data_IF_855424310041
#
_entry.id   IF_855424310041
#
_cell.length_a   1.000
_cell.length_b   1.000
_cell.length_c   1.000
_cell.angle_alpha   90.00
_cell.angle_beta   90.00
_cell.angle_gamma   90.00
#
_symmetry.space_group_name_H-M   'P 1'
#
loop_
_entity.id
_entity.type
_entity.pdbx_description
1 polymer ?
#
# COMPACT_ATOMS: atom_id res chain seq x y z
N UNK A 1 -68.21 24.48 -52.74
CA UNK A 1 -68.88 25.20 -52.16
C UNK A 1 -67.82 24.80 -51.28
N UNK A 2 -66.80 25.92 -50.69
CA UNK A 2 -67.05 27.20 -49.49
C UNK A 2 -66.76 25.99 -48.19
N UNK A 3 -65.43 26.49 -47.36
CA UNK A 3 -64.88 27.85 -47.59
C UNK A 3 -63.67 27.71 -45.97
N UNK A 4 -62.84 28.55 -46.38
CA UNK A 4 -61.35 29.14 -45.60
C UNK A 4 -61.63 29.49 -43.99
N UNK A 5 -61.16 29.19 -43.34
CA UNK A 5 -60.68 30.21 -42.21
C UNK A 5 -59.74 28.99 -41.10
N UNK A 6 -58.21 29.68 -41.00
CA UNK A 6 -58.16 30.48 -40.05
C UNK A 6 -57.73 29.99 -38.39
N UNK A 7 -56.87 30.14 -38.43
CA UNK A 7 -56.06 29.75 -36.61
C UNK A 7 -56.30 29.21 -35.89
N UNK A 8 -55.38 28.27 -34.96
CA UNK A 8 -54.82 28.88 -33.97
C UNK A 8 -53.25 27.98 -33.33
N UNK A 9 -52.28 29.06 -33.24
CA UNK A 9 -51.26 28.41 -32.72
C UNK A 9 -51.20 28.67 -31.13
N UNK A 10 -50.97 27.38 -30.21
CA UNK A 10 -51.06 27.28 -28.96
C UNK A 10 -49.67 27.24 -28.24
N UNK A 11 -48.89 28.34 -27.89
CA UNK A 11 -48.01 28.70 -27.26
C UNK A 11 -47.77 27.97 -25.95
N UNK A 12 -47.92 26.66 -25.91
CA UNK A 12 -47.52 25.75 -25.10
C UNK A 12 -46.19 25.97 -24.27
N UNK A 13 -46.65 27.05 -23.09
CA UNK A 13 -45.41 27.43 -22.06
C UNK A 13 -44.99 26.30 -21.32
N UNK A 14 -44.07 25.37 -21.75
CA UNK A 14 -43.95 24.58 -20.81
C UNK A 14 -42.63 24.45 -19.97
N UNK A 15 -43.99 24.69 -18.34
CA UNK A 15 -42.79 24.99 -17.03
C UNK A 15 -42.40 23.62 -17.07
N UNK A 16 -40.88 23.39 -17.32
CA UNK A 16 -40.12 22.55 -16.90
C UNK A 16 -40.14 22.29 -15.44
N UNK A 17 -40.68 21.71 -15.13
CA UNK A 17 -40.41 21.45 -13.33
C UNK A 17 -38.95 20.72 -13.40
N UNK A 18 -37.85 21.61 -13.52
CA UNK A 18 -36.41 20.73 -13.24
C UNK A 18 -36.52 20.08 -11.65
N UNK A 19 -36.70 18.30 -12.43
CA UNK A 19 -36.78 17.54 -11.73
C UNK A 19 -35.42 17.63 -11.09
N UNK A 20 -35.17 17.68 -9.30
CA UNK A 20 -34.04 17.60 -8.96
C UNK A 20 -33.68 16.05 -9.47
N UNK A 21 -32.03 16.08 -9.29
CA UNK A 21 -31.40 15.02 -9.89
C UNK A 21 -31.20 14.40 -8.59
N UNK A 22 -31.55 12.66 -9.11
CA UNK A 22 -31.10 12.00 -7.34
C UNK A 22 -30.96 12.35 -6.89
N UNK A 23 -30.67 12.59 -5.54
CA UNK A 23 -29.35 12.88 -4.61
C UNK A 23 -29.17 11.28 -3.83
N UNK A 24 -27.68 11.10 -4.55
CA UNK A 24 -26.68 10.03 -3.90
C UNK A 24 -27.31 9.30 -2.73
N UNK A 25 -27.73 8.32 -2.07
CA UNK A 25 -27.89 7.70 -0.99
C UNK A 25 -26.88 7.74 -0.26
N UNK A 26 -27.17 8.06 0.94
CA UNK A 26 -25.86 8.65 2.31
C UNK A 26 -25.28 7.16 2.77
N UNK A 27 -23.95 6.91 2.91
CA UNK A 27 -23.07 5.50 2.86
C UNK A 27 -23.88 5.19 4.29
N UNK A 28 -24.91 5.58 5.52
CA UNK A 28 -25.56 5.45 6.83
C UNK A 28 -26.87 4.94 6.27
N UNK A 29 -27.82 5.65 4.77
CA UNK A 29 -28.91 5.02 4.70
C UNK A 29 -28.58 3.81 3.59
N UNK A 30 -27.30 3.84 3.05
CA UNK A 30 -27.09 2.49 2.35
C UNK A 30 -27.08 1.01 3.86
N UNK A 31 -26.40 1.72 4.71
CA UNK A 31 -25.77 0.77 5.99
C UNK A 31 -27.36 0.01 6.47
N UNK A 32 -27.88 1.30 6.92
CA UNK A 32 -29.44 0.75 7.17
C UNK A 32 -30.87 0.05 6.46
N UNK A 33 -30.13 0.33 5.53
CA UNK A 33 -31.06 -0.69 3.87
C UNK A 33 -30.66 -1.96 3.92
N UNK A 34 -29.37 -1.73 3.98
CA UNK A 34 -28.84 -3.26 3.16
C UNK A 34 -28.47 -4.35 4.91
N UNK A 35 -27.88 -3.83 5.88
CA UNK A 35 -27.59 -4.07 6.80
C UNK A 35 -28.23 -4.51 8.28
N UNK A 36 -29.68 -3.59 8.48
CA UNK A 36 -30.44 -3.85 9.61
C UNK A 36 -31.22 -4.89 9.75
N UNK A 37 -31.85 -5.41 9.07
CA UNK A 37 -32.53 -6.65 8.79
C UNK A 37 -31.77 -8.05 9.37
N UNK A 38 -30.68 -7.87 9.40
CA UNK A 38 -30.14 -8.75 10.18
C UNK A 38 -28.89 -8.49 11.36
N UNK A 39 -28.43 -7.07 10.75
CA UNK A 39 -28.05 -6.41 12.08
C UNK A 39 -28.53 -5.85 12.80
N UNK A 40 -28.42 -5.75 14.37
CA UNK A 40 -29.34 -5.51 15.15
C UNK A 40 -28.70 -4.02 15.60
N UNK A 41 -29.57 -2.97 16.16
CA UNK A 41 -28.90 -1.82 16.54
C UNK A 41 -27.94 -2.22 17.92
N UNK A 42 -26.65 -1.85 18.25
CA UNK A 42 -26.46 -1.51 19.35
C UNK A 42 -27.14 -0.50 20.56
N UNK A 43 -27.40 -0.97 21.93
CA UNK A 43 -28.54 -0.49 22.83
C UNK A 43 -28.08 1.05 23.21
N UNK A 44 -27.24 2.00 22.78
CA UNK A 44 -26.62 3.53 22.96
C UNK A 44 -27.42 4.28 21.37
N UNK A 45 -28.35 4.88 21.10
CA UNK A 45 -28.68 5.90 20.42
C UNK A 45 -27.07 6.23 19.44
N UNK A 46 -27.29 5.85 18.71
CA UNK A 46 -26.40 6.50 17.20
C UNK A 46 -24.66 5.45 17.46
N UNK A 47 -25.07 4.15 18.20
CA UNK A 47 -23.70 3.40 18.38
C UNK A 47 -24.14 2.34 16.86
N UNK A 48 -24.65 2.73 15.81
CA UNK A 48 -25.02 2.00 14.77
C UNK A 48 -25.22 0.66 15.31
N UNK A 49 -24.95 -0.52 14.52
CA UNK A 49 -25.44 -2.11 14.03
C UNK A 49 -24.62 -2.99 14.73
N UNK A 50 -25.04 -4.04 15.71
CA UNK A 50 -24.02 -4.66 15.93
C UNK A 50 -23.06 -5.68 15.16
N UNK A 51 -22.08 -6.06 15.23
CA UNK A 51 -20.65 -6.61 14.58
C UNK A 51 -19.74 -5.53 13.97
N UNK A 52 -20.04 -4.29 13.24
CA UNK A 52 -19.69 -3.40 12.46
C UNK A 52 -18.91 -2.58 13.58
N UNK A 53 -19.74 -2.30 15.10
CA UNK A 53 -18.86 -1.23 15.37
C UNK A 53 -17.64 -1.80 16.34
N UNK A 54 -17.34 -2.75 16.77
CA UNK A 54 -16.93 -3.80 17.25
C UNK A 54 -15.36 -4.41 16.71
N UNK A 55 -15.08 -3.74 15.38
CA UNK A 55 -14.10 -4.69 14.45
C UNK A 55 -13.24 -3.31 13.55
N UNK A 56 -12.20 -3.04 13.00
CA UNK A 56 -11.39 -2.32 12.09
C UNK A 56 -11.07 -2.99 11.75
N UNK A 57 -10.51 -2.65 10.17
CA UNK A 57 -10.47 -3.75 8.82
C UNK A 57 -9.38 -2.21 8.10
N UNK A 58 -8.11 -2.81 7.55
CA UNK A 58 -7.91 -2.20 5.77
C UNK A 58 -8.93 -2.40 5.33
N UNK A 59 -9.16 -1.51 3.58
CA UNK A 59 -10.38 -1.50 2.55
C UNK A 59 -9.87 -2.90 2.35
N UNK A 60 -9.23 -3.57 2.14
CA UNK A 60 -9.77 -5.06 1.82
C UNK A 60 -10.37 -5.55 2.16
N UNK A 61 -10.05 -5.38 3.78
CA UNK A 61 -10.23 -6.19 5.07
C UNK A 61 -12.50 -6.05 5.06
N UNK A 62 -12.33 -4.82 5.15
CA UNK A 62 -14.00 -4.15 4.99
C UNK A 62 -14.54 -4.96 3.29
N UNK A 63 -13.79 -5.21 2.18
CA UNK A 63 -14.27 -5.30 0.98
C UNK A 63 -14.96 -6.70 1.05
N UNK A 64 -13.65 -7.74 1.49
CA UNK A 64 -13.50 -8.86 1.91
C UNK A 64 -14.71 -9.26 2.93
N UNK A 65 -15.27 -8.53 3.60
CA UNK A 65 -16.43 -8.44 4.87
C UNK A 65 -17.91 -8.56 3.81
N UNK A 66 -17.72 -7.40 3.27
CA UNK A 66 -19.26 -7.15 2.24
C UNK A 66 -19.29 -8.11 1.11
N UNK A 67 -18.00 -8.67 0.65
CA UNK A 67 -18.44 -9.35 -0.02
C UNK A 67 -18.34 -11.02 0.48
N UNK A 68 -18.06 -11.45 1.47
CA UNK A 68 -18.97 -12.10 2.06
C UNK A 68 -19.90 -12.22 2.39
N UNK A 69 -20.91 -11.06 2.82
CA UNK A 69 -22.29 -10.93 3.29
C UNK A 69 -22.93 -10.96 1.72
N UNK A 70 -22.43 -10.57 0.80
CA UNK A 70 -22.88 -10.34 -0.91
C UNK A 70 -23.32 -12.38 -0.91
N UNK A 71 -22.09 -12.98 -0.48
CA UNK A 71 -21.57 -14.18 -1.36
C UNK A 71 -22.46 -15.06 -0.65
N UNK A 72 -22.54 -15.20 0.98
CA UNK A 72 -22.81 -16.02 2.15
C UNK A 72 -23.72 -16.05 2.27
N UNK A 73 -24.17 -14.60 2.54
CA UNK A 73 -25.67 -14.58 3.04
C UNK A 73 -26.95 -13.53 2.14
N UNK A 74 -26.17 -13.79 0.70
CA UNK A 74 -27.11 -12.88 -0.64
C UNK A 74 -27.59 -11.90 -0.17
N UNK A 75 -26.95 -10.81 0.68
CA UNK A 75 -27.18 -9.40 1.13
C UNK A 75 -27.04 -8.84 -0.56
N UNK A 76 -28.54 -8.50 -1.10
CA UNK A 76 -28.14 -7.90 -2.38
C UNK A 76 -27.43 -6.46 -2.39
N UNK A 77 -27.26 -5.50 -1.45
CA UNK A 77 -26.18 -4.04 -1.93
C UNK A 77 -27.81 -3.12 -2.70
N UNK A 78 -28.50 -2.99 -2.35
CA UNK A 78 -29.35 -2.37 -3.06
C UNK A 78 -29.35 -0.63 -2.90
N UNK A 79 -29.53 -0.06 -4.06
CA UNK A 79 -29.96 1.37 -3.87
C UNK A 79 -31.05 1.81 -4.76
N UNK A 80 -31.89 2.76 -3.74
CA UNK A 80 -32.55 3.49 -4.26
C UNK A 80 -32.69 3.91 -5.53
N UNK A 81 -31.58 4.58 -5.47
CA UNK A 81 -30.58 5.47 -6.59
C UNK A 81 -30.58 4.74 -7.89
N UNK A 82 -30.59 3.51 -7.94
CA UNK A 82 -30.11 2.71 -9.34
C UNK A 82 -28.76 2.34 -9.07
N UNK A 83 -27.74 2.65 -8.00
CA UNK A 83 -26.68 2.16 -8.03
C UNK A 83 -26.14 0.78 -7.99
N UNK A 84 -25.52 -0.37 -8.82
CA UNK A 84 -24.88 -1.45 -8.59
C UNK A 84 -24.51 -1.94 -7.22
N UNK A 85 -24.83 -3.14 -7.30
CA UNK A 85 -24.45 -3.66 -5.83
C UNK A 85 -22.95 -3.43 -5.86
N UNK A 86 -22.00 -3.97 -7.01
CA UNK A 86 -20.60 -3.31 -6.88
C UNK A 86 -20.53 -1.79 -6.45
N UNK A 87 -21.09 -0.83 -6.76
CA UNK A 87 -20.80 0.50 -6.28
C UNK A 87 -21.15 0.59 -5.18
N UNK A 88 -22.38 -0.07 -4.27
CA UNK A 88 -23.09 0.08 -3.19
C UNK A 88 -22.00 -0.44 -1.97
N UNK A 89 -21.46 -1.73 -2.69
CA UNK A 89 -20.06 -1.90 -1.66
C UNK A 89 -19.25 -1.03 -1.65
N UNK A 90 -18.43 -0.42 -3.19
CA UNK A 90 -17.36 -0.03 -3.11
C UNK A 90 -17.68 1.67 -2.33
N UNK A 91 -19.06 2.19 -2.54
CA UNK A 91 -19.44 3.31 -1.20
C UNK A 91 -19.17 2.73 0.04
N UNK A 92 -19.21 1.80 0.50
CA UNK A 92 -19.73 1.17 2.12
C UNK A 92 -18.22 1.13 2.70
N UNK A 93 -17.35 0.06 1.50
CA UNK A 93 -15.70 0.20 1.85
C UNK A 93 -15.08 1.41 1.87
N UNK A 94 -15.53 2.35 1.22
CA UNK A 94 -14.43 3.90 1.59
C UNK A 94 -15.05 3.76 3.02
N UNK A 95 -16.65 4.33 2.99
CA UNK A 95 -17.06 4.70 4.91
C UNK A 95 -16.23 3.78 5.72
N UNK A 96 -16.50 2.10 5.51
CA UNK A 96 -16.18 1.92 6.77
C UNK A 96 -14.49 1.80 7.01
N UNK A 97 -13.76 1.90 5.47
CA UNK A 97 -12.13 2.22 5.64
C UNK A 97 -11.65 3.53 5.95
N UNK A 98 -12.81 4.82 6.10
CA UNK A 98 -12.32 5.59 6.91
C UNK A 98 -12.62 5.71 8.09
N UNK A 99 -13.83 5.31 8.81
CA UNK A 99 -14.56 5.55 10.14
C UNK A 99 -14.27 4.08 10.85
N UNK A 100 -13.86 3.35 10.41
CA UNK A 100 -13.08 1.92 11.21
C UNK A 100 -11.59 0.99 10.77
N UNK A 101 -11.31 2.27 9.75
CA UNK A 101 -9.85 1.93 9.12
C UNK A 101 -8.91 0.91 10.87
N UNK A 102 -7.55 1.49 10.01
CA UNK A 102 -6.54 0.92 10.88
C UNK A 102 -5.58 2.20 10.54
N UNK A 103 -4.65 2.63 11.75
CA UNK A 103 -3.76 3.54 11.73
C UNK A 103 -2.65 2.99 10.90
N UNK A 104 -1.63 4.02 10.68
CA UNK A 104 -0.23 3.82 10.00
C UNK A 104 0.64 2.90 10.65
N UNK A 105 0.68 2.99 11.85
CA UNK A 105 1.45 2.14 12.57
C UNK A 105 0.82 0.52 12.73
N UNK A 106 -0.37 0.24 13.26
CA UNK A 106 -1.26 -0.77 12.87
C UNK A 106 -1.09 -1.39 11.39
N UNK A 107 -0.92 -1.24 10.22
CA UNK A 107 -0.67 -2.01 9.32
C UNK A 107 0.73 -2.48 8.98
N UNK A 108 1.77 -1.70 9.45
CA UNK A 108 3.38 -1.12 9.10
C UNK A 108 3.72 -2.74 9.24
N UNK A 109 3.48 -3.73 9.62
CA UNK A 109 4.32 -5.07 9.79
C UNK A 109 4.11 -6.04 8.52
N UNK A 110 2.32 -5.88 7.94
CA UNK A 110 1.65 -6.94 7.29
C UNK A 110 1.20 -5.98 6.02
N UNK A 111 2.10 -4.93 5.33
CA UNK A 111 1.40 -3.77 3.92
C UNK A 111 2.19 -4.99 2.85
N UNK A 112 2.71 -5.92 2.84
CA UNK A 112 3.50 -7.21 1.95
C UNK A 112 2.17 -7.64 1.82
N UNK A 113 1.26 -7.83 2.61
CA UNK A 113 -0.14 -8.42 1.94
C UNK A 113 -1.33 -7.54 1.42
N UNK A 114 -1.43 -6.81 1.98
CA UNK A 114 -1.91 -5.72 1.02
C UNK A 114 -1.35 -5.42 -0.12
N UNK A 115 0.09 -5.60 -0.68
CA UNK A 115 0.66 -5.41 -1.91
C UNK A 115 1.43 -6.31 -2.45
N UNK A 116 0.26 -7.31 -2.29
CA UNK A 116 0.57 -8.87 -3.26
C UNK A 116 1.76 -9.17 -3.41
N UNK A 117 2.67 -9.38 -2.06
CA UNK A 117 3.66 -10.19 -2.31
C UNK A 117 3.72 -11.24 -1.78
N UNK A 118 2.80 -12.11 -2.57
CA UNK A 118 2.73 -13.65 -2.04
C UNK A 118 4.08 -14.55 -1.93
N UNK A 119 4.87 -14.20 -2.05
CA UNK A 119 6.33 -14.91 -1.30
C UNK A 119 7.01 -14.78 -0.13
N UNK A 120 6.10 -13.67 0.61
CA UNK A 120 6.04 -13.47 1.74
C UNK A 120 6.13 -14.85 2.94
N UNK A 121 7.35 -15.13 3.35
CA UNK A 121 7.24 -16.21 4.52
C UNK A 121 6.48 -15.66 5.83
N UNK A 122 5.77 -15.62 6.01
CA UNK A 122 4.97 -15.87 7.39
C UNK A 122 6.18 -16.46 8.49
N UNK A 123 6.32 -15.72 9.57
CA UNK A 123 6.87 -16.54 10.71
C UNK A 123 6.16 -15.92 12.03
N UNK A 124 5.44 -16.54 11.79
CA UNK A 124 4.37 -15.99 13.27
C UNK A 124 5.34 -16.43 14.73
N UNK A 125 5.56 -15.68 16.09
CA UNK A 125 6.30 -15.92 16.79
C UNK A 125 5.38 -16.83 17.76
N UNK A 126 4.24 -16.81 17.72
CA UNK A 126 3.29 -17.69 18.76
C UNK A 126 3.09 -19.58 17.49
N UNK A 127 3.48 -20.61 18.46
CA UNK A 127 3.45 -21.83 17.35
C UNK A 127 1.98 -22.31 17.00
N UNK A 128 0.96 -21.93 18.81
CA UNK A 128 -0.23 -22.33 18.54
C UNK A 128 -0.84 -21.32 17.75
N UNK A 129 -0.77 -20.30 17.60
CA UNK A 129 -1.32 -19.22 16.67
C UNK A 129 -1.09 -19.64 15.32
N UNK A 130 0.34 -19.65 15.27
CA UNK A 130 0.64 -20.08 13.50
C UNK A 130 -0.09 -21.62 12.99
N UNK A 131 -0.55 -22.37 14.18
CA UNK A 131 -1.43 -23.79 13.98
C UNK A 131 -2.71 -23.50 13.66
N UNK A 132 -3.55 -22.52 14.51
CA UNK A 132 -4.58 -22.43 14.99
C UNK A 132 -5.07 -21.01 13.99
N UNK A 133 -4.14 -20.32 13.56
CA UNK A 133 -4.64 -18.86 12.34
C UNK A 133 -4.05 -18.70 11.48
N UNK A 134 -3.15 -19.21 10.97
CA UNK A 134 -1.92 -19.01 9.81
C UNK A 134 -1.63 -19.93 9.28
N UNK A 135 -2.55 -21.23 9.09
CA UNK A 135 -1.92 -22.61 8.17
C UNK A 135 -2.94 -22.25 7.06
N UNK A 136 -4.15 -21.62 6.58
CA UNK A 136 -5.44 -21.85 5.84
C UNK A 136 -4.98 -20.51 5.14
N UNK A 137 -4.25 -19.37 5.37
CA UNK A 137 -3.78 -18.15 5.17
C UNK A 137 -3.32 -17.15 5.80
N UNK A 138 -2.48 -16.08 5.05
CA UNK A 138 -1.37 -15.59 5.71
C UNK A 138 -2.05 -14.87 7.25
N UNK A 139 -1.23 -15.17 7.90
CA UNK A 139 -0.81 -14.56 9.20
C UNK A 139 -1.46 -12.67 9.12
N UNK A 140 -1.11 -12.02 8.38
CA UNK A 140 -1.51 -10.87 7.60
C UNK A 140 -2.67 -10.59 7.64
N UNK A 141 -3.68 -11.75 7.51
CA UNK A 141 -5.26 -11.34 7.56
C UNK A 141 -5.47 -10.95 8.51
N UNK A 142 -4.99 -11.81 9.80
CA UNK A 142 -5.72 -11.74 11.35
C UNK A 142 -5.03 -10.59 11.29
N UNK A 143 -3.87 -10.04 11.33
CA UNK A 143 -2.98 -8.80 12.32
C UNK A 143 -3.15 -7.59 11.70
N UNK A 144 -3.86 -7.61 10.32
CA UNK A 144 -4.40 -6.22 9.59
C UNK A 144 -5.73 -6.34 10.20
N UNK A 145 -6.39 -6.68 11.31
CA UNK A 145 -7.77 -6.43 11.91
C UNK A 145 -7.31 -6.07 13.55
N UNK A 146 -8.18 -5.04 13.59
CA UNK A 146 -8.75 -4.75 15.18
C UNK A 146 -10.00 -5.07 15.80
N UNK A 147 -10.14 -5.92 17.06
CA UNK A 147 -11.68 -6.28 17.67
C UNK A 147 -11.51 -6.58 18.85
N UNK A 148 -12.94 -5.87 19.24
CA UNK A 148 -13.16 -6.62 20.69
C UNK A 148 -13.12 -8.01 20.82
N UNK A 149 -12.64 -8.73 22.31
CA UNK A 149 -12.68 -9.74 22.30
C UNK A 149 -14.09 -10.76 21.84
N UNK A 150 -14.90 -10.31 22.18
CA UNK A 150 -16.23 -10.65 21.84
C UNK A 150 -16.31 -10.93 20.05
N UNK A 151 -16.19 -10.17 19.22
CA UNK A 151 -15.48 -10.26 18.27
C UNK A 151 -14.58 -11.25 18.05
N UNK A 152 -13.73 -11.35 18.20
CA UNK A 152 -12.29 -12.31 18.17
C UNK A 152 -13.31 -13.98 18.34
N UNK A 153 -13.88 -14.05 19.38
CA UNK A 153 -14.74 -15.38 20.03
C UNK A 153 -15.56 -15.75 18.84
N UNK A 154 -16.42 -14.73 18.37
CA UNK A 154 -17.54 -15.47 16.98
C UNK A 154 -16.82 -15.57 15.73
N UNK A 155 -15.58 -15.31 15.34
CA UNK A 155 -14.27 -14.98 14.72
C UNK A 155 -14.46 -16.37 14.69
N UNK A 156 -13.69 -17.58 15.64
CA UNK A 156 -13.66 -18.27 15.92
C UNK A 156 -14.69 -19.45 15.71
N UNK A 157 -15.72 -19.18 16.38
CA UNK A 157 -17.20 -19.71 15.90
C UNK A 157 -17.68 -19.28 14.39
N UNK A 158 -17.21 -18.41 13.79
CA UNK A 158 -17.65 -18.04 12.46
C UNK A 158 -16.72 -19.60 11.60
N UNK A 159 -15.24 -19.75 11.69
CA UNK A 159 -14.86 -20.18 11.26
C UNK A 159 -14.67 -21.46 11.13
N UNK A 160 -15.01 -22.15 12.56
CA UNK A 160 -15.81 -23.82 12.55
C UNK A 160 -16.90 -23.82 12.04
N UNK A 161 -17.54 -23.38 11.88
CA UNK A 161 -18.82 -23.38 11.45
C UNK A 161 -19.01 -23.41 9.91
N UNK A 162 -18.26 -22.38 8.97
CA UNK A 162 -18.71 -22.44 7.99
C UNK A 162 -17.37 -23.31 7.43
N UNK A 163 -16.59 -24.20 7.98
CA UNK A 163 -15.88 -24.84 7.47
C UNK A 163 -15.18 -25.87 8.94
N UNK A 164 -16.58 -26.70 8.70
CA UNK A 164 -16.80 -28.00 9.73
C UNK A 164 -15.34 -28.87 10.08
N UNK A 165 -15.12 -29.14 8.79
CA UNK A 165 -13.50 -29.68 8.53
C UNK A 165 -12.59 -29.22 9.14
N UNK A 166 -11.98 -28.09 9.63
CA UNK A 166 -11.19 -27.32 9.59
C UNK A 166 -10.49 -28.30 11.14
N UNK A 167 -11.43 -28.24 11.99
CA UNK A 167 -11.42 -29.10 13.28
C UNK A 167 -10.54 -31.16 13.09
N UNK A 168 -11.01 -31.17 11.91
CA UNK A 168 -10.59 -32.20 11.56
C UNK A 168 -9.32 -32.37 10.35
N UNK A 169 -8.53 -31.47 10.50
CA UNK A 169 -7.50 -31.38 9.56
C UNK A 169 -6.10 -31.32 9.92
N UNK A 170 -4.95 -31.37 9.57
CA UNK A 170 -3.90 -31.53 10.04
C UNK A 170 -3.54 -29.49 10.96
N UNK A 171 -3.53 -30.21 12.75
CA UNK A 171 -3.40 -28.90 13.43
C UNK A 171 -4.17 -28.92 13.66
N UNK A 172 -5.42 -28.95 13.47
CA UNK A 172 -7.09 -29.70 14.49
C UNK A 172 -7.37 -30.52 14.59
N UNK A 173 -7.14 -31.70 14.01
CA UNK A 173 -7.35 -33.13 14.70
C UNK A 173 -6.85 -33.61 15.97
N UNK A 174 -5.47 -32.85 15.99
CA UNK A 174 -4.60 -33.09 17.12
C UNK A 174 -4.75 -32.62 18.14
N UNK A 175 -5.71 -31.90 18.75
CA UNK A 175 -5.89 -30.90 19.86
C UNK A 175 -7.51 -30.55 19.84
N UNK A 176 -8.03 -30.05 21.10
CA UNK A 176 -9.29 -29.56 21.45
C UNK A 176 -8.90 -28.36 20.30
N UNK A 177 -9.53 -28.17 19.23
CA UNK A 177 -9.80 -27.18 18.28
C UNK A 177 -10.24 -26.00 19.24
N UNK A 178 -11.34 -26.38 19.46
CA UNK A 178 -12.44 -25.04 19.76
C UNK A 178 -12.50 -24.96 21.19
N UNK A 179 -12.05 -25.62 22.29
CA UNK A 179 -11.58 -25.16 23.36
C UNK A 179 -10.32 -24.01 23.58
N UNK A 180 -9.24 -24.84 22.00
CA UNK A 180 -7.81 -24.04 22.41
C UNK A 180 -8.45 -22.78 21.54
N UNK A 181 -9.06 -22.62 20.68
CA UNK A 181 -9.75 -21.86 20.02
C UNK A 181 -10.18 -20.34 20.92
N UNK A 182 -10.78 -20.86 21.86
CA UNK A 182 -11.66 -19.97 22.46
C UNK A 182 -10.92 -19.50 24.05
N UNK A 183 -10.18 -20.61 24.27
CA UNK A 183 -9.23 -20.06 25.94
C UNK A 183 -8.06 -19.97 26.04
N UNK A 184 -7.42 -19.80 24.64
CA UNK A 184 -6.25 -19.74 24.08
C UNK A 184 -6.17 -18.55 23.13
N UNK A 185 -6.69 -18.69 22.27
CA UNK A 185 -6.18 -18.05 21.01
C UNK A 185 -6.77 -16.81 21.20
N UNK A 186 -8.14 -16.66 21.63
CA UNK A 186 -9.23 -15.60 21.53
C UNK A 186 -8.29 -14.61 22.62
N UNK A 187 -7.32 -14.58 23.86
CA UNK A 187 -7.09 -14.35 24.74
C UNK A 187 -5.85 -13.10 24.10
N UNK A 188 -5.02 -14.57 23.28
CA UNK A 188 -4.19 -13.80 22.41
C UNK A 188 -4.34 -12.80 21.71
N UNK A 189 -5.17 -13.32 21.08
CA UNK A 189 -5.71 -11.97 19.71
C UNK A 189 -5.97 -11.03 20.27
N UNK A 190 -6.87 -10.53 21.69
CA UNK A 190 -7.81 -9.84 21.99
C UNK A 190 -6.48 -8.79 22.81
N UNK A 191 -5.26 -8.75 23.77
CA UNK A 191 -4.10 -8.77 23.75
C UNK A 191 -3.62 -8.20 22.61
N UNK A 192 -3.40 -9.11 21.26
CA UNK A 192 -2.47 -8.47 20.31
C UNK A 192 -2.87 -7.62 19.19
N UNK A 193 -4.25 -7.71 19.23
CA UNK A 193 -5.05 -6.73 18.30
C UNK A 193 -6.16 -6.35 18.59
N UNK A 194 -6.37 -5.58 19.81
CA UNK A 194 -7.94 -4.65 20.35
C UNK A 194 -8.08 -4.03 19.55
N UNK A 195 -9.36 -3.79 19.96
CA UNK A 195 -10.25 -2.89 18.81
C UNK A 195 -9.96 -1.61 19.00
N UNK A 196 -9.48 -1.47 20.33
CA UNK A 196 -8.74 0.32 21.20
C UNK A 196 -7.67 0.17 21.02
N UNK A 197 -6.84 1.28 20.54
CA UNK A 197 -5.33 1.48 21.02
C UNK A 197 -5.40 3.20 20.46
N UNK A 198 -4.59 3.90 21.37
CA UNK A 198 -3.84 4.61 21.22
C UNK A 198 -3.32 5.14 19.61
N UNK A 199 -3.56 4.52 19.00
CA UNK A 199 -2.79 4.76 17.55
C UNK A 199 -3.46 4.64 16.98
N UNK A 200 -4.62 4.04 16.97
CA UNK A 200 -6.40 4.44 15.79
C UNK A 200 -6.58 6.23 16.58
N UNK A 201 -6.29 6.08 18.06
CA UNK A 201 -7.56 7.39 18.56
C UNK A 201 -6.29 8.81 18.52
N UNK A 202 -5.49 8.12 18.29
CA UNK A 202 -4.12 9.43 17.51
C UNK A 202 -4.56 9.64 16.47
N UNK A 203 -4.42 8.75 15.78
CA UNK A 203 -4.34 8.60 14.33
C UNK A 203 -5.75 9.53 13.83
N UNK A 204 -7.39 9.22 14.51
CA UNK A 204 -8.28 9.43 14.19
C UNK A 204 -8.48 11.45 14.31
N UNK A 205 -7.67 11.80 15.66
CA UNK A 205 -7.79 13.46 15.73
C UNK A 205 -6.86 14.00 14.77
N UNK A 206 -5.69 13.28 14.35
CA UNK A 206 -4.86 14.17 13.12
C UNK A 206 -5.42 14.67 12.18
N UNK A 207 -4.83 15.95 11.50
CA UNK A 207 -4.74 16.15 10.21
C UNK A 207 -4.69 15.07 9.15
N UNK A 208 -5.25 14.66 8.67
CA UNK A 208 -4.65 13.77 6.85
C UNK A 208 -3.62 14.74 6.14
N UNK A 209 -3.19 14.28 5.84
CA UNK A 209 -2.13 14.67 4.76
C UNK A 209 -3.07 14.44 3.46
N UNK A 210 -2.72 16.34 2.95
CA UNK A 210 -3.20 16.48 1.34
C UNK A 210 -2.50 15.59 0.33
N UNK A 211 -3.00 14.85 -0.60
CA UNK A 211 -1.67 13.77 -1.32
C UNK A 211 -2.12 14.24 -2.45
N UNK A 212 -2.73 15.33 -3.11
CA UNK A 212 -2.82 16.06 -4.62
C UNK A 212 -1.36 16.82 -4.55
N UNK A 213 -0.96 17.20 -5.82
CA UNK A 213 0.47 17.60 -6.38
C UNK A 213 1.24 16.87 -7.35
N UNK A 214 2.31 16.93 -7.12
CA UNK A 214 3.51 16.22 -8.00
C UNK A 214 4.79 15.49 -7.53
N UNK A 215 4.68 14.08 -7.47
CA UNK A 215 5.23 13.15 -6.85
C UNK A 215 6.38 12.82 -7.66
N UNK A 216 7.66 12.48 -7.32
CA UNK A 216 8.71 12.19 -8.13
C UNK A 216 9.25 10.30 -6.94
N UNK A 217 8.92 9.51 -8.35
CA UNK A 217 8.90 8.03 -8.26
C UNK A 217 10.57 7.96 -8.76
N UNK A 218 10.92 6.60 -8.03
CA UNK A 218 11.67 5.56 -8.54
C UNK A 218 11.58 4.46 -8.12
N UNK A 219 12.14 3.52 -8.54
CA UNK A 219 11.72 2.27 -8.56
C UNK A 219 13.23 1.05 -9.66
N UNK A 220 12.55 -0.53 -9.14
CA UNK A 220 13.45 -1.05 -10.29
C UNK A 220 12.34 -2.64 -10.74
N UNK A 221 12.27 -2.31 -11.57
CA UNK A 221 11.65 -3.42 -12.33
C UNK A 221 11.90 -5.08 -12.62
N UNK A 222 11.65 -5.47 -12.03
CA UNK A 222 12.32 -6.94 -12.39
C UNK A 222 12.35 -7.36 -14.26
N UNK A 223 13.79 -7.50 -14.71
CA UNK A 223 13.35 -8.08 -16.13
C UNK A 223 13.55 -6.55 -16.82
N UNK A 224 13.36 -5.69 -16.40
CA UNK A 224 13.88 -3.86 -17.14
C UNK A 224 14.66 -3.20 -16.50
N UNK A 225 14.77 -2.49 -15.25
CA UNK A 225 15.59 -2.08 -14.61
C UNK A 225 14.91 -1.32 -13.80
N UNK A 226 15.88 -0.28 -13.33
CA UNK A 226 15.78 0.73 -12.85
C UNK A 226 14.72 2.36 -13.72
N UNK A 227 14.00 2.58 -12.88
CA UNK A 227 13.23 3.99 -13.26
C UNK A 227 13.22 5.26 -12.31
N UNK A 228 12.87 6.01 -13.23
CA UNK A 228 12.87 7.67 -12.55
C UNK A 228 11.34 8.32 -13.23
N UNK A 229 10.17 8.74 -12.69
CA UNK A 229 9.03 9.52 -13.19
C UNK A 229 8.40 10.21 -11.89
N UNK A 230 8.11 11.33 -12.88
CA UNK A 230 6.79 12.19 -12.17
C UNK A 230 5.37 11.69 -12.59
N UNK A 231 4.85 11.85 -10.71
CA UNK A 231 3.48 11.51 -10.87
C UNK A 231 2.53 12.31 -10.87
N UNK A 232 1.85 12.89 -11.27
CA UNK A 232 0.65 14.30 -11.01
C UNK A 232 -0.60 14.03 -10.49
N UNK A 233 -0.57 13.85 -9.80
CA UNK A 233 -2.17 13.36 -8.91
C UNK A 233 -2.85 14.92 -8.98
N UNK A 234 -3.79 14.62 -9.12
CA UNK A 234 -5.18 16.33 -9.49
C UNK A 234 -6.32 15.50 -8.94
N UNK A 235 -6.84 16.50 -8.20
CA UNK A 235 -8.33 16.07 -7.24
C UNK A 235 -9.25 15.97 -8.17
N UNK A 236 -9.88 15.09 -7.85
CA UNK A 236 -11.32 14.57 -8.37
C UNK A 236 -12.40 14.20 -7.87
N UNK A 237 -12.69 14.87 -6.43
CA UNK A 237 -13.23 14.83 -5.79
C UNK A 237 -12.52 14.90 -4.27
N UNK A 238 -13.23 14.63 -3.07
CA UNK A 238 -12.51 14.83 -1.40
C UNK A 238 -11.25 13.89 -1.58
N UNK A 239 -11.57 12.27 -1.77
CA UNK A 239 -10.37 11.86 -2.06
C UNK A 239 -9.99 10.93 -2.98
N UNK A 240 -10.81 11.01 -4.29
CA UNK A 240 -10.14 11.00 -5.19
C UNK A 240 -9.57 11.03 -6.14
N UNK A 241 -8.29 11.12 -6.85
CA UNK A 241 -7.68 11.62 -7.80
C UNK A 241 -7.30 10.94 -9.11
N UNK A 242 -7.10 12.15 -10.46
CA UNK A 242 -6.80 11.82 -11.59
C UNK A 242 -5.37 11.44 -11.65
N UNK A 243 -4.77 10.97 -12.35
CA UNK A 243 -2.99 10.24 -12.18
C UNK A 243 -2.76 10.46 -13.89
N UNK A 244 -1.37 11.32 -13.65
CA UNK A 244 -0.33 11.03 -15.24
C UNK A 244 0.54 11.23 -14.87
N UNK A 245 1.12 9.67 -15.49
CA UNK A 245 2.39 9.57 -15.12
C UNK A 245 3.74 9.70 -16.26
N UNK A 246 4.69 10.40 -16.06
CA UNK A 246 5.99 10.62 -17.16
C UNK A 246 7.04 10.00 -16.78
N UNK A 247 8.16 9.32 -17.18
CA UNK A 247 9.33 9.04 -16.84
C UNK A 247 9.79 8.41 -17.98
N UNK A 248 11.20 7.64 -17.43
CA UNK A 248 11.84 6.16 -18.52
C UNK A 248 12.20 5.65 -17.57
N UNK A 249 12.77 4.85 -18.14
CA UNK A 249 13.88 3.21 -17.63
C UNK A 249 15.17 3.58 -18.01
N UNK A 250 16.03 3.01 -17.30
CA UNK A 250 17.44 3.34 -17.33
C UNK A 250 18.31 2.71 -18.67
N UNK A 251 17.41 2.08 -19.36
CA UNK A 251 17.80 1.62 -20.75
C UNK A 251 17.18 2.76 -21.36
N UNK A 252 16.65 4.12 -21.63
CA UNK A 252 15.52 5.17 -21.88
C UNK A 252 14.73 4.89 -22.67
N UNK A 253 14.03 3.89 -22.85
CA UNK A 253 12.63 3.42 -22.71
C UNK A 253 11.33 4.58 -21.99
N UNK A 254 10.89 5.27 -22.86
CA UNK A 254 9.93 6.10 -21.76
C UNK A 254 8.80 5.46 -21.49
N UNK A 255 8.30 5.76 -20.17
CA UNK A 255 7.38 5.01 -18.92
C UNK A 255 6.23 6.50 -18.93
N UNK A 256 5.37 5.80 -19.56
CA UNK A 256 3.78 7.34 -19.17
C UNK A 256 2.71 6.33 -19.37
N UNK A 257 1.86 6.90 -18.54
CA UNK A 257 0.10 6.65 -18.26
C UNK A 257 -0.74 7.28 -17.56
N UNK A 258 -1.72 7.39 -17.34
CA UNK A 258 -2.73 7.31 -16.89
C UNK A 258 -3.77 6.53 -15.88
N UNK A 259 -4.63 7.22 -15.00
CA UNK A 259 -5.25 6.42 -14.25
C UNK A 259 -5.59 7.32 -13.19
N UNK A 260 -6.06 6.67 -12.15
CA UNK A 260 -7.21 7.32 -10.80
C UNK A 260 -6.65 6.84 -9.54
N UNK A 261 -6.88 7.61 -8.82
CA UNK A 261 -6.77 6.45 -6.95
C UNK A 261 -7.62 7.28 -6.59
N UNK A 262 -7.81 6.82 -5.06
CA UNK A 262 -8.68 6.79 -4.25
C UNK A 262 -7.56 6.93 -2.91
N UNK A 263 -8.52 7.52 -2.34
CA UNK A 263 -7.02 7.56 -0.86
C UNK A 263 -8.48 7.21 0.71
N UNK A 264 -7.89 6.04 1.04
CA UNK A 264 -8.74 5.61 2.36
C UNK A 264 -7.76 5.97 3.71
N UNK A 265 -8.31 6.10 4.85
CA UNK A 265 -8.17 6.50 5.95
C UNK A 265 -6.75 7.55 6.04
N UNK A 266 -7.37 8.33 5.09
CA UNK A 266 -6.77 9.33 5.02
C UNK A 266 -4.81 9.08 4.46
N UNK A 267 -4.48 7.79 4.65
CA UNK A 267 -3.45 7.62 4.15
C UNK A 267 -3.05 6.03 3.08
N UNK A 268 -4.13 5.25 2.78
CA UNK A 268 -4.00 4.31 2.23
C UNK A 268 -4.44 4.57 0.82
N UNK A 269 -3.26 4.89 0.14
CA UNK A 269 -3.55 5.18 -1.13
C UNK A 269 -3.59 4.09 -2.16
N UNK A 270 -4.89 3.78 -3.01
CA UNK A 270 -5.25 2.68 -4.50
C UNK A 270 -5.06 3.38 -5.84
N UNK A 271 -4.22 3.02 -6.37
CA UNK A 271 -4.09 3.52 -8.02
C UNK A 271 -4.63 2.19 -8.92
N UNK A 272 -5.47 2.79 -9.87
CA UNK A 272 -5.24 1.94 -11.07
C UNK A 272 -4.42 2.46 -12.35
N UNK A 273 -3.77 2.57 -12.85
CA UNK A 273 -3.10 3.17 -13.74
C UNK A 273 -2.72 2.63 -14.93
N UNK A 274 -2.52 2.67 -16.09
CA UNK A 274 -2.34 2.13 -17.35
C UNK A 274 -1.46 2.83 -17.93
N UNK A 275 0.06 2.49 -17.77
CA UNK A 275 0.99 2.47 -18.40
C UNK A 275 1.64 2.13 -19.63
N UNK A 276 2.33 2.21 -20.68
CA UNK A 276 2.45 1.99 -21.87
C UNK A 276 1.67 0.79 -22.42
N UNK A 277 0.17 0.69 -22.33
CA UNK A 277 -0.60 -0.48 -22.87
C UNK A 277 -0.66 -1.54 -21.56
N UNK A 278 -0.42 -1.51 -20.36
CA UNK A 278 0.27 -2.71 -19.26
C UNK A 278 -0.84 -1.74 -18.15
N UNK A 279 -2.10 -2.60 -17.84
CA UNK A 279 -2.70 -2.44 -16.52
C UNK A 279 -2.01 -2.32 -14.86
N UNK A 280 -1.80 -1.53 -14.14
CA UNK A 280 -0.91 -1.74 -13.05
C UNK A 280 -2.32 -1.29 -12.04
N UNK A 281 -1.80 -2.11 -11.13
CA UNK A 281 -2.52 -1.74 -9.65
C UNK A 281 -1.32 -0.87 -8.67
N UNK A 282 -1.72 -0.13 -7.77
CA UNK A 282 -0.87 0.55 -7.08
C UNK A 282 -1.43 0.56 -5.55
N UNK A 283 -0.65 0.50 -4.69
CA UNK A 283 -0.79 0.07 -3.49
C UNK A 283 0.05 0.74 -2.72
N UNK A 284 0.15 1.86 -1.59
CA UNK A 284 0.98 2.82 -1.18
C UNK A 284 0.09 3.36 -0.05
N UNK A 285 1.11 3.35 1.00
CA UNK A 285 0.53 4.54 2.07
C UNK A 285 1.34 5.54 2.22
N UNK A 286 0.84 6.29 2.48
CA UNK A 286 1.55 8.32 2.50
C UNK A 286 1.77 8.23 3.70
N UNK A 287 3.00 8.73 4.53
CA UNK A 287 3.66 9.05 5.45
C UNK A 287 2.31 9.92 6.11
N UNK A 288 2.84 10.20 7.54
CA UNK A 288 1.96 10.93 8.60
C UNK A 288 1.96 12.41 8.28
N UNK A 289 3.14 12.94 7.48
CA UNK A 289 3.60 14.03 7.35
C UNK A 289 3.28 14.54 5.53
N UNK A 290 2.62 13.14 4.89
CA UNK A 290 2.33 13.17 3.26
C UNK A 290 3.45 13.84 2.73
N UNK A 291 4.89 13.56 2.78
CA UNK A 291 5.99 13.65 2.65
C UNK A 291 6.28 12.82 1.61
N UNK A 292 5.49 11.87 1.96
CA UNK A 292 6.41 10.05 0.68
C UNK A 292 5.00 9.46 0.49
N UNK A 293 5.36 8.51 -0.34
CA UNK A 293 4.13 7.33 -0.60
C UNK A 293 5.04 6.50 -0.65
N UNK A 294 4.82 5.15 -0.14
CA UNK A 294 5.59 3.67 -0.21
C UNK A 294 4.59 2.73 -0.43
N UNK A 295 5.36 2.01 -1.07
CA UNK A 295 4.65 0.63 -1.46
C UNK A 295 4.87 -0.21 -2.47
N UNK A 296 3.71 -0.67 -3.35
CA UNK A 296 4.25 -1.45 -4.32
C UNK A 296 2.99 -0.97 -5.79
N UNK A 297 3.57 -1.14 -6.50
CA UNK A 297 2.70 -1.39 -7.99
C UNK A 297 3.48 -2.53 -8.74
N UNK A 298 2.19 -3.16 -9.62
CA UNK A 298 2.18 -4.44 -10.07
C UNK A 298 0.98 -4.47 -10.89
N UNK A 299 1.19 -5.50 -11.91
CA UNK A 299 0.37 -5.66 -13.06
C UNK A 299 -1.17 -6.44 -12.77
N UNK A 300 -2.07 -5.69 -12.69
CA UNK A 300 -3.31 -5.92 -12.14
C UNK A 300 -4.00 -7.60 -12.35
N UNK A 301 -3.31 -8.36 -13.82
CA UNK A 301 -3.91 -9.91 -13.72
C UNK A 301 -2.41 -10.57 -13.82
N UNK A 302 -1.68 -10.05 -13.20
CA UNK A 302 0.14 -10.57 -12.85
C UNK A 302 0.83 -10.35 -11.76
N UNK A 303 0.33 -9.71 -10.57
CA UNK A 303 0.62 -9.40 -9.56
C UNK A 303 2.38 -10.08 -9.02
N UNK A 304 2.81 -11.18 -9.73
CA UNK A 304 3.86 -11.32 -9.36
C UNK A 304 5.23 -10.23 -10.10
N UNK A 305 4.80 -10.16 -11.33
CA UNK A 305 5.42 -8.38 -12.25
C UNK A 305 5.27 -7.06 -11.22
N UNK A 306 6.01 -6.53 -10.45
CA UNK A 306 5.50 -5.48 -9.61
C UNK A 306 6.89 -4.91 -9.45
N UNK A 307 6.68 -3.81 -8.75
CA UNK A 307 8.06 -2.89 -8.86
C UNK A 307 7.54 -2.28 -7.06
N UNK A 308 8.45 -1.88 -6.34
CA UNK A 308 8.64 -1.52 -4.97
C UNK A 308 8.66 0.37 -5.22
N UNK A 309 7.63 0.85 -5.01
CA UNK A 309 7.52 2.55 -5.17
C UNK A 309 7.98 2.97 -4.10
N UNK A 310 8.84 3.87 -4.13
CA UNK A 310 9.21 5.19 -2.80
C UNK A 310 8.89 6.46 -4.09
N UNK A 311 7.78 7.19 -3.52
CA UNK A 311 7.54 8.83 -4.20
C UNK A 311 7.48 9.72 -3.34
N UNK A 312 8.23 10.55 -3.76
CA UNK A 312 8.03 11.77 -2.96
C UNK A 312 7.68 13.14 -3.47
N UNK A 313 7.16 13.73 -2.52
CA UNK A 313 6.63 14.77 -2.74
C UNK A 313 7.07 15.84 -2.83
N UNK A 314 6.56 16.75 -4.19
CA UNK A 314 7.96 17.95 -4.62
C UNK A 314 6.78 19.25 -3.99
N UNK A 315 7.74 19.58 -3.20
CA UNK A 315 7.38 20.22 -1.82
C UNK A 315 7.73 22.21 -2.54
N UNK A 316 8.15 22.71 -3.46
CA UNK A 316 9.03 24.21 -3.58
C UNK A 316 10.15 23.91 -3.17
N UNK A 317 10.85 22.99 -2.49
CA UNK A 317 12.02 23.13 -1.57
C UNK A 317 13.32 22.24 -2.02
N UNK A 318 14.38 23.10 -1.93
CA UNK A 318 15.29 21.73 -2.45
C UNK A 318 15.72 20.36 -1.74
N UNK A 319 15.25 19.46 -1.96
CA UNK A 319 15.25 18.53 -1.56
C UNK A 319 16.34 17.23 -2.26
N UNK A 320 16.62 16.65 -2.28
CA UNK A 320 17.72 15.28 -2.76
C UNK A 320 17.38 13.75 -2.25
N UNK A 321 16.12 12.88 -2.62
CA UNK A 321 15.37 12.18 -2.70
C UNK A 321 16.02 10.99 -2.55
N UNK A 322 16.09 10.49 -3.79
CA UNK A 322 16.93 9.11 -4.25
C UNK A 322 18.26 9.21 -5.05
N UNK A 323 18.80 8.12 -4.63
CA UNK A 323 20.14 8.12 -5.47
C UNK A 323 19.42 6.67 -6.56
N UNK A 324 19.97 6.36 -7.66
CA UNK A 324 20.22 5.22 -8.26
C UNK A 324 21.43 5.23 -9.36
N UNK A 325 22.03 4.30 -9.24
CA UNK A 325 22.06 2.62 -8.17
C UNK A 325 22.48 3.60 -6.81
N UNK A 326 22.07 2.80 -5.59
CA UNK A 326 22.90 3.25 -4.30
C UNK A 326 24.14 2.95 -4.25
N UNK A 327 24.99 2.22 -4.97
CA UNK A 327 26.06 1.88 -4.84
C UNK A 327 27.36 2.55 -5.98
N UNK A 328 28.89 2.04 -5.21
CA UNK A 328 29.45 2.50 -6.05
C UNK A 328 31.08 1.54 -5.61
N UNK A 329 31.28 1.02 -6.53
CA UNK A 329 32.57 0.30 -6.44
C UNK A 329 33.64 0.92 -6.55
N UNK A 330 34.94 1.09 -5.11
CA UNK A 330 36.23 1.26 -5.25
C UNK A 330 36.85 1.13 -5.85
N UNK A 331 37.58 2.25 -6.54
CA UNK A 331 38.35 2.29 -8.14
C UNK A 331 37.17 2.25 -9.11
N UNK A 332 36.09 2.57 -9.23
CA UNK A 332 35.23 2.24 -10.46
C UNK A 332 34.92 3.46 -10.72
N UNK A 333 34.31 3.65 -11.92
CA UNK A 333 33.62 4.66 -12.72
C UNK A 333 31.94 4.03 -12.91
N UNK A 334 31.10 5.13 -12.29
CA UNK A 334 29.85 4.95 -12.60
C UNK A 334 29.01 5.76 -12.77
N UNK A 335 27.76 5.80 -13.78
CA UNK A 335 26.66 7.14 -13.92
C UNK A 335 25.54 6.83 -12.94
N UNK A 336 25.08 7.62 -11.95
CA UNK A 336 24.87 7.88 -11.46
C UNK A 336 23.03 9.00 -11.50
N UNK A 337 22.22 8.37 -11.00
CA UNK A 337 20.64 8.98 -11.29
C UNK A 337 20.65 9.82 -9.87
N UNK A 338 20.82 11.39 -9.88
CA UNK A 338 19.78 12.23 -8.71
C UNK A 338 18.74 12.66 -8.74
N UNK A 339 17.45 11.89 -7.78
CA UNK A 339 16.01 12.46 -8.14
C UNK A 339 15.76 13.16 -7.03
N UNK A 340 15.36 14.38 -7.28
CA UNK A 340 14.84 15.34 -5.90
C UNK A 340 14.37 16.29 -6.43
N UNK A 341 13.93 17.41 -5.94
CA UNK A 341 13.26 19.05 -6.07
C UNK A 341 13.95 19.74 -5.59
N UNK A 342 13.53 20.51 -6.61
CA UNK A 342 14.83 22.25 -6.28
C UNK A 342 16.26 21.78 -6.21
N UNK A 343 16.78 20.85 -6.74
CA UNK A 343 17.99 20.46 -6.85
C UNK A 343 18.94 21.62 -7.83
N UNK A 344 19.82 22.17 -7.04
CA UNK A 344 21.32 23.06 -7.80
C UNK A 344 22.14 23.31 -7.23
N UNK A 345 23.00 23.43 -8.17
CA UNK A 345 24.63 23.31 -7.47
C UNK A 345 25.07 22.01 -7.79
N UNK A 346 26.22 21.98 -8.00
CA UNK A 346 27.14 20.58 -8.29
C UNK A 346 26.97 19.83 -6.61
N UNK A 347 27.47 18.31 -7.25
CA UNK A 347 26.37 17.39 -6.44
C UNK A 347 27.77 16.96 -5.41
N UNK A 348 27.48 16.82 -4.63
CA UNK A 348 29.08 16.27 -3.89
C UNK A 348 29.01 14.86 -3.14
N UNK A 349 29.02 13.68 -3.18
CA UNK A 349 29.48 12.61 -2.66
C UNK A 349 30.20 12.29 -1.44
N UNK A 350 30.78 12.85 -1.08
CA UNK A 350 32.02 12.88 -0.02
C UNK A 350 33.36 11.93 -0.36
N UNK A 351 33.88 12.30 0.64
CA UNK A 351 35.66 12.02 0.53
C UNK A 351 36.04 10.70 -0.39
N UNK A 352 36.71 10.86 -1.35
CA UNK A 352 37.27 9.53 -1.88
C UNK A 352 36.07 9.53 -3.56
N UNK A 353 35.21 10.59 -3.90
CA UNK A 353 34.50 10.43 -5.10
C UNK A 353 34.21 11.45 -5.83
N UNK A 354 34.91 11.28 -6.85
CA UNK A 354 35.16 12.46 -7.58
C UNK A 354 34.03 12.35 -9.08
N UNK A 355 33.33 13.43 -8.67
CA UNK A 355 31.94 14.02 -10.29
C UNK A 355 32.95 14.09 -11.19
N UNK A 356 33.10 13.30 -12.19
CA UNK A 356 33.60 13.18 -13.10
C UNK A 356 32.92 14.67 -14.62
N UNK A 357 31.67 13.86 -14.73
CA UNK A 357 31.08 14.53 -15.43
C UNK A 357 29.56 14.68 -14.55
N UNK A 358 28.84 15.81 -15.39
CA UNK A 358 27.03 16.39 -15.08
C UNK A 358 26.46 15.90 -16.28
N UNK A 359 25.92 15.22 -16.80
CA UNK A 359 25.89 14.45 -18.14
C UNK A 359 24.35 15.15 -18.61
N UNK A 360 23.66 15.47 -17.30
CA UNK A 360 22.42 16.54 -17.48
C UNK A 360 21.66 16.96 -16.15
N UNK A 361 21.33 17.79 -15.77
CA UNK A 361 20.86 18.90 -14.44
C UNK A 361 19.63 19.65 -14.87
N UNK A 362 18.73 19.12 -14.27
CA UNK A 362 17.68 20.49 -14.01
C UNK A 362 17.28 20.25 -12.19
N UNK A 363 15.99 20.86 -12.08
CA UNK A 363 15.60 21.18 -10.93
C UNK A 363 15.12 19.61 -10.06
N UNK A 364 14.63 18.77 -10.41
CA UNK A 364 14.05 17.31 -10.37
C UNK A 364 14.71 16.62 -10.14
N UNK A 365 15.72 16.20 -11.39
CA UNK A 365 17.02 15.55 -12.26
C UNK A 365 18.29 15.69 -12.41
N UNK A 366 19.13 14.98 -11.93
CA UNK A 366 20.11 15.43 -11.96
C UNK A 366 21.03 13.84 -12.61
N UNK A 367 21.70 13.57 -13.80
CA UNK A 367 22.92 12.40 -14.14
C UNK A 367 24.25 12.96 -13.97
N UNK A 368 24.82 12.10 -13.08
CA UNK A 368 26.14 12.30 -13.40
C UNK A 368 27.13 11.09 -13.39
N UNK A 369 28.32 11.26 -13.63
CA UNK A 369 29.46 10.04 -14.04
C UNK A 369 30.42 10.65 -12.54
N UNK A 370 30.23 9.62 -11.77
CA UNK A 370 31.49 9.82 -10.94
C UNK A 370 32.40 8.11 -10.51
N UNK A 371 33.57 9.02 -10.09
CA UNK A 371 34.79 7.65 -9.47
C UNK A 371 35.40 7.77 -8.30
N UNK A 372 35.18 6.36 -7.55
CA UNK A 372 35.42 6.62 -6.40
C UNK A 372 37.38 5.85 -6.79
N UNK A 373 37.99 6.76 -5.87
CA UNK A 373 39.28 6.45 -5.39
C UNK A 373 38.96 4.99 -5.22
N UNK A 374 40.33 3.79 -5.31
CA UNK A 374 40.62 2.75 -5.02
C UNK A 374 40.70 2.82 -3.19
N UNK A 375 41.43 3.43 -3.02
CA UNK A 375 41.76 3.53 -1.58
C UNK A 375 40.31 4.08 -0.56
N UNK A 376 39.00 4.47 -1.47
CA UNK A 376 38.05 5.39 -1.05
C UNK A 376 37.10 4.10 -0.09
N UNK A 377 37.24 5.04 1.35
CA UNK A 377 36.52 4.44 2.78
C UNK A 377 35.34 3.53 2.34
N UNK A 378 34.90 1.90 2.84
CA UNK A 378 34.09 1.69 2.35
C UNK A 378 32.91 2.10 3.09
N UNK A 379 31.43 1.81 2.86
CA UNK A 379 30.44 2.37 3.97
C UNK A 379 29.16 3.62 3.24
N UNK A 380 28.28 4.07 4.12
CA UNK A 380 27.39 4.47 3.55
C UNK A 380 28.21 6.16 3.57
N UNK A 381 27.40 6.74 2.31
CA UNK A 381 27.83 7.99 2.16
C UNK A 381 26.42 9.29 1.86
N UNK A 382 26.73 10.12 2.80
CA UNK A 382 25.64 11.03 2.47
C UNK A 382 26.15 11.89 1.11
N UNK A 383 25.07 12.13 0.52
CA UNK A 383 25.25 13.09 -0.87
C UNK A 383 24.36 14.41 -0.75
N UNK A 384 24.85 14.92 -0.97
CA UNK A 384 24.44 16.74 -1.10
C UNK A 384 24.61 17.31 -2.47
N UNK A 385 23.43 18.06 -3.13
CA UNK A 385 23.40 18.85 -3.62
C UNK A 385 22.80 20.42 -3.71
N UNK A 386 24.01 21.20 -3.45
CA UNK A 386 23.88 22.46 -2.94
C UNK A 386 23.26 22.18 -1.30
N UNK A 387 22.23 22.59 -0.99
CA UNK A 387 21.65 22.60 0.20
C UNK A 387 20.70 21.50 0.17
N UNK A 388 20.59 20.92 -0.29
CA UNK A 388 20.02 19.19 -0.32
C UNK A 388 20.45 18.04 -0.05
N UNK A 389 20.23 17.37 1.23
CA UNK A 389 21.32 16.07 1.46
C UNK A 389 20.61 15.28 1.55
N UNK A 390 20.99 13.87 1.49
CA UNK A 390 19.90 12.97 1.43
C UNK A 390 21.23 12.00 2.27
N UNK A 391 21.02 11.85 3.64
CA UNK A 391 21.87 10.58 4.64
C UNK A 391 22.08 8.85 4.08
N UNK A 392 23.02 8.52 3.98
CA UNK A 392 23.18 7.01 3.72
C UNK A 392 22.51 6.70 2.48
N UNK A 393 22.71 7.98 1.38
CA UNK A 393 22.33 7.58 0.15
C UNK A 393 23.13 6.58 -1.02
N UNK A 394 24.68 6.93 -0.85
CA UNK A 394 25.72 5.67 -1.64
C UNK A 394 26.42 5.09 -0.91
N UNK A 395 26.22 3.73 -1.40
CA UNK A 395 27.32 2.63 -0.30
C UNK A 395 28.19 2.80 -1.54
N UNK A 396 29.36 2.68 -0.55
CA UNK A 396 31.06 2.57 -1.05
C UNK A 396 31.16 0.94 -0.97
N UNK A 397 31.64 0.08 -2.04
CA UNK A 397 32.00 -1.33 -1.55
C UNK A 397 33.35 -1.66 -2.30
N UNK A 398 34.20 -2.67 -1.37
CA UNK A 398 35.45 -2.98 -2.13
C UNK A 398 35.22 -3.97 -3.10
N UNK A 399 36.20 -4.18 -4.08
CA UNK A 399 35.96 -5.25 -5.13
C UNK A 399 35.85 -6.37 -5.05
N UNK A 400 35.90 -7.11 -3.85
CA UNK A 400 35.57 -8.35 -3.48
C UNK A 400 33.87 -8.18 -2.53
N UNK A 401 33.08 -8.24 -2.75
CA UNK A 401 32.05 -8.34 -1.93
C UNK A 401 32.20 -9.88 -1.51
N UNK A 402 32.38 -9.70 0.05
CA UNK A 402 32.55 -11.32 0.53
C UNK A 402 31.83 -12.57 0.84
N UNK A 403 30.45 -12.17 -0.16
CA UNK A 403 29.84 -13.22 -0.55
C UNK A 403 28.72 -12.25 -1.46
N UNK A 404 29.34 -12.91 -2.71
CA UNK A 404 28.28 -12.57 -3.78
C UNK A 404 26.41 -14.36 -3.36
N UNK A 405 25.90 -13.36 -3.09
CA UNK A 405 24.84 -14.35 -3.12
C UNK A 405 23.99 -14.55 -4.80
N UNK A 406 24.47 -15.45 -5.26
CA UNK A 406 23.21 -15.93 -6.34
C UNK A 406 22.42 -16.18 -6.19
N UNK A 407 21.42 -14.71 -6.24
CA UNK A 407 19.92 -15.32 -5.58
C UNK A 407 19.57 -14.87 -4.24
N UNK A 408 19.05 -13.93 -3.66
CA UNK A 408 18.29 -14.67 -2.06
C UNK A 408 17.77 -16.15 -2.85
N UNK A 409 18.30 -17.27 -2.09
CA UNK A 409 17.76 -18.11 -2.10
C UNK A 409 16.24 -18.19 -1.07
N UNK A 410 15.53 -17.10 -1.42
CA UNK A 410 14.53 -17.23 -1.01
C UNK A 410 13.47 -18.87 -1.63
N UNK A 411 12.71 -19.32 -0.65
CA UNK A 411 11.61 -19.97 -1.14
C UNK A 411 10.62 -19.29 -2.04
N UNK A 412 10.77 -19.81 -3.17
CA UNK A 412 9.41 -18.80 -4.17
C UNK A 412 8.42 -20.60 -4.58
N UNK A 413 7.30 -19.94 -5.33
CA UNK A 413 6.28 -20.78 -5.13
C UNK A 413 5.54 -20.34 -6.57
N UNK A 414 5.81 -21.18 -7.23
CA UNK A 414 5.03 -20.98 -8.72
C UNK A 414 3.94 -21.53 -9.15
N UNK A 415 3.10 -21.17 -9.93
CA UNK A 415 1.25 -22.06 -10.13
C UNK A 415 1.49 -22.46 -11.73
N UNK A 416 1.06 -23.73 -12.25
CA UNK A 416 1.11 -23.79 -13.77
C UNK A 416 -0.75 -23.31 -13.84
N UNK A 417 -0.58 -22.79 -15.10
CA UNK A 417 -1.63 -21.67 -15.69
C UNK A 417 -2.17 -22.26 -17.21
N UNK A 418 -2.94 -21.51 -17.47
CA UNK A 418 -2.80 -20.95 -18.95
C UNK A 418 -3.51 -22.24 -20.31
N UNK A 419 -3.93 -23.49 -19.20
CA UNK A 419 -4.22 -24.57 -20.21
C UNK A 419 -5.91 -24.63 -20.27
N UNK A 420 -6.82 -24.76 -20.70
CA UNK A 420 -8.29 -24.19 -20.94
C UNK A 420 -8.71 -24.01 -19.03
N UNK A 421 -7.49 -23.21 -18.09
CA UNK A 421 -8.53 -23.15 -16.92
C UNK A 421 -8.19 -21.67 -16.90
N UNK A 422 -9.49 -21.52 -15.96
CA UNK A 422 -9.52 -19.89 -15.44
C UNK A 422 -8.63 -19.09 -14.30
N UNK A 423 -7.06 -19.58 -14.99
CA UNK A 423 -6.30 -18.84 -14.18
C UNK A 423 -4.67 -18.63 -15.41
N UNK A 424 -4.25 -17.10 -14.46
CA UNK A 424 -2.74 -17.06 -15.49
C UNK A 424 -2.06 -17.86 -14.90
N UNK A 425 -1.07 -18.10 -15.97
CA UNK A 425 0.44 -18.66 -15.59
C UNK A 425 1.08 -17.20 -14.27
N UNK A 426 1.89 -17.86 -13.43
CA UNK A 426 2.88 -17.12 -12.65
C UNK A 426 3.96 -17.41 -12.48
N UNK A 427 4.79 -16.22 -12.91
CA UNK A 427 6.16 -16.61 -13.23
C UNK A 427 7.27 -15.59 -12.30
N UNK A 428 8.41 -16.02 -12.46
CA UNK A 428 9.87 -15.14 -11.70
C UNK A 428 10.50 -13.99 -11.54
N UNK A 429 10.06 -12.49 -11.01
CA UNK A 429 11.39 -11.98 -11.19
C UNK A 429 12.34 -12.64 -10.44
N UNK A 430 13.81 -12.35 -11.07
CA UNK A 430 14.64 -12.69 -10.28
C UNK A 430 15.65 -11.13 -10.12
N UNK A 431 16.28 -11.08 -8.95
CA UNK A 431 17.42 -10.09 -8.65
C UNK A 431 18.57 -10.85 -8.05
N UNK A 432 19.47 -10.48 -8.61
CA UNK A 432 20.91 -11.01 -7.51
C UNK A 432 21.48 -9.72 -6.87
N UNK A 433 21.59 -10.05 -5.45
CA UNK A 433 21.58 -8.76 -4.30
C UNK A 433 23.80 -9.34 -3.84
N UNK A 434 24.66 -8.32 -4.28
CA UNK A 434 25.59 -8.46 -3.19
C UNK A 434 25.78 -7.37 -1.90
N UNK A 435 26.66 -8.92 -1.27
CA UNK A 435 26.58 -8.04 0.56
C UNK A 435 27.87 -7.99 0.50
N UNK A 436 28.58 -6.82 1.21
CA UNK A 436 29.68 -6.79 1.83
C UNK A 436 29.70 -6.95 3.55
N UNK A 437 30.47 -7.61 4.41
CA UNK A 437 30.22 -8.23 5.67
C UNK A 437 31.01 -7.40 6.60
N UNK A 438 30.41 -6.72 7.40
CA UNK A 438 31.15 -5.38 8.02
C UNK A 438 31.56 -6.78 9.48
N UNK A 439 32.43 -6.66 9.40
CA UNK A 439 33.70 -6.93 10.52
C UNK A 439 33.27 -6.48 12.23
N UNK A 440 32.11 -5.95 12.74
CA UNK A 440 31.79 -5.82 13.97
C UNK A 440 29.74 -6.38 14.06
N UNK A 441 30.20 -7.42 14.65
CA UNK A 441 29.05 -8.39 14.88
C UNK A 441 27.48 -7.49 14.92
N UNK A 442 27.10 -7.41 13.99
CA UNK A 442 25.50 -7.01 14.07
C UNK A 442 25.18 -7.62 12.71
N UNK A 443 24.45 -8.59 12.40
CA UNK A 443 23.90 -9.51 11.41
C UNK A 443 22.58 -8.42 10.96
N UNK A 444 21.95 -8.27 9.63
CA UNK A 444 21.25 -8.54 8.93
C UNK A 444 20.42 -7.39 9.73
N UNK A 445 19.90 -6.18 9.70
CA UNK A 445 18.28 -5.31 9.63
C UNK A 445 18.60 -4.12 8.46
N UNK A 446 17.53 -4.52 7.87
CA UNK A 446 17.06 -3.05 7.19
C UNK A 446 15.86 -2.58 8.21
N UNK A 447 16.69 -1.28 8.10
CA UNK A 447 16.03 -0.60 9.49
C UNK A 447 16.63 1.34 9.29
N UNK A 448 15.78 1.52 8.23
CA UNK A 448 15.76 3.21 8.29
C UNK A 448 14.68 3.41 8.93
N UNK A 449 15.07 3.36 10.58
CA UNK A 449 14.37 4.08 11.54
C UNK A 449 14.99 5.50 12.02
N UNK A 450 14.42 6.25 11.46
CA UNK A 450 14.54 7.85 12.37
C UNK A 450 13.55 8.19 13.21
N UNK A 451 14.20 7.96 14.52
CA UNK A 451 13.61 7.51 16.01
C UNK A 451 14.04 9.18 16.85
N UNK A 452 14.05 10.24 17.36
CA UNK A 452 14.44 10.60 17.94
C UNK A 452 14.32 10.29 19.37
N UNK A 453 14.96 9.86 19.85
CA UNK A 453 14.83 9.09 21.62
C UNK A 453 16.07 9.93 22.81
N UNK A 454 15.37 10.75 23.51
CA UNK A 454 16.14 11.57 24.13
C UNK A 454 16.89 10.73 24.93
N UNK A 455 18.59 10.63 25.25
CA UNK A 455 19.26 9.36 26.42
C UNK A 455 19.15 9.74 27.99
N UNK A 456 18.33 9.31 28.22
CA UNK A 456 18.51 9.68 29.98
C UNK A 456 19.87 8.76 30.47
N UNK A 457 20.30 9.13 31.34
CA UNK A 457 21.91 9.32 31.71
C UNK A 457 21.66 7.94 32.94
N UNK A 458 21.58 6.68 32.80
CA UNK A 458 21.73 5.83 34.14
C UNK A 458 22.76 5.09 34.53
N UNK A 459 23.58 5.51 35.52
CA UNK A 459 24.86 4.79 35.97
C UNK A 459 25.09 3.67 35.81
N UNK A 460 26.42 2.39 36.10
CA UNK A 460 26.36 1.30 36.43
C UNK A 460 26.16 1.11 37.72
N UNK A 461 25.42 -0.21 38.38
CA UNK A 461 25.56 -0.79 39.37
C UNK A 461 26.01 -2.13 39.08
#
# INVERSE_FOLDING_TARGET
MQKMNCALAALALGCALACPAPQASTPEELIHLNCAGCHLPVEKPDAGLTRMQQQRKTPEGWQMTLTRMHVLHKSPFTDPDGASPEDVMRTLVKYFADTKGLAPAESARYRYSLEQRHNTIDVPEDPEYAVMCARCHAESRVGLQRRSEAEWRDLVHFHLAQFPTSEYSAGGRDRDWLGTGLDTIVPLLSKTYPYETAEWSDWQKATKPALEGRWRLAGHMPGKGDFDALMTATADGADNFRIDLQGQFADGEDLSGTGSAIVYTGYEWRASIDANGVAYKQVLAATEDGAQLEGRMFQREREEFGVDIEAWKISGKPQLLALAPAHLRQGGTQTLVLAGAGLAGKPDFGKGIRVDEVVSSDAERMVVTVSAEAGAATGPRAVRVGNATLGNALTVYADRPDRGNAGLRGWTRWRIGGLAGQGARHLRGHRAGQWSGWRTGYGGRYAHRRGRGRVGSGALG
#
